data_IF_794975643485
#
_entry.id   IF_794975643485
#
_cell.length_a   1.000
_cell.length_b   1.000
_cell.length_c   1.000
_cell.angle_alpha   90.00
_cell.angle_beta   90.00
_cell.angle_gamma   90.00
#
_symmetry.space_group_name_H-M   'P 1'
#
loop_
_entity.id
_entity.type
_entity.pdbx_description
1 polymer ?
#
# COMPACT_ATOMS: atom_id res chain seq x y z
N UNK A 1 10.73 -21.83 -12.70
CA UNK A 1 9.57 -21.74 -12.20
C UNK A 1 9.21 -21.58 -11.06
N UNK A 2 8.66 -20.03 -10.38
CA UNK A 2 8.54 -19.87 -9.80
C UNK A 2 7.88 -20.15 -8.30
N UNK A 3 7.51 -21.10 -7.56
CA UNK A 3 6.31 -21.35 -6.71
C UNK A 3 6.44 -19.91 -5.80
N UNK A 4 5.68 -19.57 -6.17
CA UNK A 4 5.28 -18.44 -5.38
C UNK A 4 4.16 -19.02 -4.41
N UNK A 5 4.13 -19.51 -3.46
CA UNK A 5 3.24 -19.93 -2.34
C UNK A 5 2.64 -18.63 -1.96
N UNK A 6 1.90 -18.31 -2.49
CA UNK A 6 0.94 -17.01 -1.20
C UNK A 6 0.69 -17.05 -0.39
N UNK A 7 1.19 -16.80 0.50
CA UNK A 7 0.73 -17.12 2.26
C UNK A 7 -0.40 -15.62 2.24
N UNK A 8 -0.62 -14.76 1.14
CA UNK A 8 -2.76 -14.32 1.48
C UNK A 8 -3.31 -15.76 1.60
N UNK A 9 -3.32 -16.53 0.90
CA UNK A 9 -3.93 -17.87 0.69
C UNK A 9 -4.38 -18.18 2.28
N UNK A 10 -3.07 -18.57 2.67
CA UNK A 10 -3.24 -18.91 4.02
C UNK A 10 -3.66 -18.04 5.07
N UNK A 11 -3.08 -16.42 4.90
CA UNK A 11 -4.18 -15.63 5.42
C UNK A 11 -5.73 -15.73 5.13
N UNK A 12 -6.13 -15.77 3.91
CA UNK A 12 -7.91 -16.12 4.08
C UNK A 12 -8.29 -17.41 4.52
N UNK A 13 -7.57 -18.73 4.61
CA UNK A 13 -7.89 -19.94 5.31
C UNK A 13 -8.10 -19.55 6.98
N UNK A 14 -7.27 -18.34 7.59
CA UNK A 14 -7.49 -18.62 8.79
C UNK A 14 -8.37 -16.96 8.89
N UNK A 15 -8.94 -16.49 8.06
CA UNK A 15 -9.60 -15.86 8.73
C UNK A 15 -11.03 -15.49 9.39
N UNK A 16 -11.58 -16.48 9.19
CA UNK A 16 -12.97 -16.93 10.43
C UNK A 16 -12.16 -17.42 12.22
N UNK A 17 -11.34 -18.05 11.97
CA UNK A 17 -10.21 -18.09 13.05
C UNK A 17 -10.21 -16.43 13.97
N UNK A 18 -9.24 -15.68 12.81
CA UNK A 18 -9.35 -14.49 13.37
C UNK A 18 -10.21 -13.86 13.92
N UNK A 19 -11.77 -13.97 12.79
CA UNK A 19 -12.33 -12.81 13.76
C UNK A 19 -12.88 -13.58 15.17
N UNK A 20 -13.20 -14.81 15.38
CA UNK A 20 -13.00 -15.65 16.67
C UNK A 20 -12.34 -15.20 17.36
N UNK A 21 -10.77 -15.17 16.96
CA UNK A 21 -10.22 -14.57 18.44
C UNK A 21 -10.26 -13.14 18.70
N UNK A 22 -10.86 -12.46 17.85
CA UNK A 22 -10.98 -10.81 18.22
C UNK A 22 -11.53 -10.48 18.33
N UNK A 23 -13.24 -11.08 18.11
CA UNK A 23 -14.70 -10.31 18.81
C UNK A 23 -15.41 -11.71 18.62
N UNK A 24 -14.70 -12.68 19.35
CA UNK A 24 -15.94 -14.17 19.78
C UNK A 24 -16.54 -14.82 18.50
N UNK A 25 -16.83 -14.78 17.67
CA UNK A 25 -17.02 -15.29 16.52
C UNK A 25 -16.68 -15.13 15.43
N UNK A 26 -17.05 -16.69 14.34
CA UNK A 26 -16.45 -16.71 13.17
C UNK A 26 -17.59 -15.82 12.01
N UNK A 27 -16.71 -15.41 11.23
CA UNK A 27 -17.59 -14.47 10.45
C UNK A 27 -17.44 -15.04 8.99
N UNK A 28 -18.75 -15.55 8.23
CA UNK A 28 -19.24 -16.33 7.17
C UNK A 28 -19.75 -15.65 6.02
N UNK A 29 -18.31 -14.96 5.70
CA UNK A 29 -18.88 -13.76 4.86
C UNK A 29 -19.37 -14.10 3.04
N UNK A 30 -19.30 -15.49 2.85
CA UNK A 30 -19.52 -16.33 1.82
C UNK A 30 -21.32 -16.47 2.20
N UNK A 31 -21.68 -16.92 2.93
CA UNK A 31 -23.22 -16.48 3.71
C UNK A 31 -24.09 -15.36 2.94
N UNK A 32 -23.73 -14.24 3.05
CA UNK A 32 -24.04 -12.99 3.10
C UNK A 32 -23.87 -12.63 1.61
N UNK A 33 -23.19 -12.98 0.62
CA UNK A 33 -22.90 -12.96 -0.44
C UNK A 33 -24.06 -13.59 -1.23
N UNK A 34 -24.04 -14.81 -0.96
CA UNK A 34 -25.18 -15.39 -1.01
C UNK A 34 -26.67 -15.20 -1.05
N UNK A 35 -26.63 -14.26 0.19
CA UNK A 35 -28.23 -13.54 -0.06
C UNK A 35 -28.35 -12.06 -0.91
N UNK A 36 -26.93 -11.74 -1.01
CA UNK A 36 -26.79 -10.84 -2.06
C UNK A 36 -26.50 -11.01 -3.70
N UNK A 37 -26.69 -12.14 -3.76
CA UNK A 37 -26.74 -12.68 -5.51
C UNK A 37 -27.88 -11.66 -6.39
N UNK A 38 -28.94 -12.00 -5.76
CA UNK A 38 -30.36 -11.60 -6.39
C UNK A 38 -29.89 -10.13 -6.77
N UNK A 39 -29.36 -9.00 -5.92
CA UNK A 39 -29.05 -7.94 -5.53
C UNK A 39 -28.24 -7.47 -7.68
N UNK A 40 -27.30 -8.47 -7.49
CA UNK A 40 -26.61 -8.55 -8.57
C UNK A 40 -26.75 -8.75 -9.90
N UNK A 41 -28.24 -9.57 -9.78
CA UNK A 41 -28.89 -10.60 -10.75
C UNK A 41 -29.49 -9.19 -11.48
N UNK A 42 -30.38 -8.71 -10.39
CA UNK A 42 -31.90 -7.98 -10.64
C UNK A 42 -31.13 -6.46 -10.95
N UNK A 43 -29.87 -5.98 -10.96
CA UNK A 43 -29.00 -4.72 -10.74
C UNK A 43 -29.98 -3.68 -9.96
N UNK A 44 -30.62 -4.27 -8.50
CA UNK A 44 -31.76 -3.68 -7.93
C UNK A 44 -31.43 -3.69 -6.35
N UNK A 45 -31.37 -3.20 -5.41
CA UNK A 45 -31.07 -2.75 -4.11
C UNK A 45 -32.35 -2.24 -3.29
N UNK A 46 -33.02 -2.64 -2.64
CA UNK A 46 -34.26 -2.10 -1.77
C UNK A 46 -33.96 -2.13 -0.13
N UNK A 47 -34.80 -1.87 0.50
CA UNK A 47 -34.35 -1.76 2.04
C UNK A 47 -34.49 -2.61 2.83
N UNK A 48 -35.13 -4.09 2.49
CA UNK A 48 -34.87 -4.95 2.96
C UNK A 48 -33.89 -5.78 2.51
N UNK A 49 -33.16 -5.58 1.48
CA UNK A 49 -31.41 -5.85 1.20
C UNK A 49 -30.37 -5.57 1.87
N UNK A 50 -30.83 -3.66 2.33
CA UNK A 50 -30.18 -3.16 3.46
C UNK A 50 -30.37 -4.19 5.13
N UNK A 51 -31.39 -4.14 5.24
CA UNK A 51 -31.71 -5.00 7.00
C UNK A 51 -31.24 -6.31 6.75
N UNK A 52 -31.41 -7.16 5.80
CA UNK A 52 -30.82 -8.60 5.71
C UNK A 52 -28.82 -8.09 5.82
N UNK A 53 -28.38 -7.15 5.74
CA UNK A 53 -27.24 -6.65 5.32
C UNK A 53 -26.79 -6.13 7.38
N UNK A 54 -27.28 -5.46 7.81
CA UNK A 54 -27.21 -5.67 9.44
C UNK A 54 -27.61 -6.23 10.15
N UNK A 55 -29.06 -7.53 10.02
CA UNK A 55 -29.48 -8.09 10.61
C UNK A 55 -28.66 -9.68 10.85
N UNK A 56 -27.29 -9.85 9.59
CA UNK A 56 -26.92 -10.78 9.45
C UNK A 56 -26.16 -12.04 10.44
N UNK A 57 -26.77 -12.92 10.74
CA UNK A 57 -26.30 -14.20 11.74
C UNK A 57 -24.44 -14.48 11.55
N UNK A 58 -24.17 -14.05 10.32
CA UNK A 58 -22.79 -14.24 9.32
C UNK A 58 -21.70 -13.43 9.72
N UNK A 59 -22.30 -11.92 10.36
CA UNK A 59 -21.08 -11.16 11.03
C UNK A 59 -21.85 -10.50 11.97
N UNK A 60 -21.08 -9.49 12.51
CA UNK A 60 -21.22 -8.42 13.54
C UNK A 60 -21.37 -6.68 12.98
N UNK A 61 -22.01 -6.81 12.00
CA UNK A 61 -21.82 -5.00 11.28
C UNK A 61 -22.13 -4.45 12.55
N UNK A 62 -23.37 -4.79 13.21
CA UNK A 62 -23.34 -3.04 13.98
C UNK A 62 -22.83 -2.72 14.86
N UNK A 63 -21.25 -3.68 15.18
CA UNK A 63 -20.37 -3.41 15.43
C UNK A 63 -19.44 -1.99 15.33
N UNK A 64 -19.24 -2.49 13.94
CA UNK A 64 -18.33 -1.30 13.25
C UNK A 64 -18.70 -0.35 12.58
N UNK A 65 -20.22 -0.19 11.83
CA UNK A 65 -20.84 0.34 11.36
C UNK A 65 -22.03 1.14 11.50
N UNK A 66 -22.90 2.03 10.68
CA UNK A 66 -23.97 2.60 11.36
C UNK A 66 -25.13 2.19 10.35
N UNK A 67 -26.16 1.88 10.92
CA UNK A 67 -27.46 1.43 10.07
C UNK A 67 -27.58 2.47 9.14
N UNK A 68 -27.54 1.59 7.92
CA UNK A 68 -27.25 2.10 6.31
C UNK A 68 -29.19 2.76 6.19
N UNK A 69 -29.73 1.52 6.97
CA UNK A 69 -31.66 2.10 6.34
C UNK A 69 -32.13 3.48 7.15
N UNK A 70 -31.11 3.78 8.36
CA UNK A 70 -31.11 4.76 9.37
C UNK A 70 -30.69 6.40 8.20
N UNK A 71 -29.84 5.86 7.24
CA UNK A 71 -28.71 7.16 6.32
C UNK A 71 -29.94 7.38 5.25
N UNK A 72 -30.12 6.31 4.79
CA UNK A 72 -31.23 6.20 3.57
C UNK A 72 -32.36 5.43 3.55
N UNK A 73 -33.74 5.96 3.60
CA UNK A 73 -34.85 5.24 3.32
C UNK A 73 -34.85 5.20 1.65
N UNK A 74 -34.88 3.90 1.46
CA UNK A 74 -35.18 3.58 -0.25
C UNK A 74 -36.55 2.95 0.08
N UNK A 75 -37.64 4.54 -0.59
CA UNK A 75 -39.19 4.27 -0.84
C UNK A 75 -39.29 3.26 -2.26
N UNK A 76 -38.31 3.65 -3.08
CA UNK A 76 -38.30 2.40 -4.33
C UNK A 76 -36.78 2.14 -4.05
N UNK A 77 -36.26 0.95 -4.59
CA UNK A 77 -35.12 -0.21 -5.15
C UNK A 77 -34.52 0.83 -5.62
N UNK A 78 -33.24 0.59 -5.47
CA UNK A 78 -32.03 1.54 -6.45
C UNK A 78 -31.89 0.71 -7.80
N UNK A 79 -32.30 0.92 -8.59
CA UNK A 79 -31.90 0.23 -9.77
C UNK A 79 -31.15 0.99 -10.82
N UNK A 80 -30.52 -0.07 -11.57
CA UNK A 80 -29.42 0.84 -12.41
C UNK A 80 -27.64 1.45 -11.65
N UNK A 81 -27.66 0.53 -10.93
CA UNK A 81 -26.32 1.13 -9.94
C UNK A 81 -25.40 0.33 -9.69
N UNK A 82 -25.86 -0.96 -10.16
CA UNK A 82 -24.29 -1.57 -9.95
C UNK A 82 -23.30 -2.10 -11.27
N UNK A 83 -23.59 -1.95 -11.86
CA UNK A 83 -22.60 -1.50 -13.36
C UNK A 83 -21.47 -2.53 -12.98
N UNK A 84 -21.41 -4.06 -13.39
CA UNK A 84 -20.67 -5.09 -12.78
C UNK A 84 -19.88 -5.02 -13.88
N UNK A 85 -18.63 -5.42 -12.76
CA UNK A 85 -17.70 -5.58 -13.69
C UNK A 85 -16.34 -4.05 -13.12
N UNK A 86 -14.80 -4.62 -13.71
CA UNK A 86 -13.80 -3.84 -13.10
C UNK A 86 -13.87 -2.17 -14.12
N UNK A 87 -14.43 -2.29 -15.09
CA UNK A 87 -14.60 -1.13 -15.91
C UNK A 87 -15.45 -0.41 -15.92
N UNK A 88 -16.19 -0.63 -15.14
CA UNK A 88 -18.00 0.43 -14.42
C UNK A 88 -17.62 0.27 -12.92
N UNK A 89 -16.68 0.46 -12.64
CA UNK A 89 -17.03 0.46 -10.77
C UNK A 89 -16.91 1.61 -10.48
N UNK A 90 -16.34 2.79 -11.46
CA UNK A 90 -16.42 4.06 -10.85
C UNK A 90 -17.85 4.40 -10.79
N UNK A 91 -18.49 4.39 -11.74
CA UNK A 91 -19.83 4.72 -12.47
C UNK A 91 -20.99 3.87 -11.11
N UNK A 92 -20.56 2.36 -10.56
CA UNK A 92 -21.08 2.08 -9.59
C UNK A 92 -21.16 2.65 -8.20
N UNK A 93 -19.84 2.57 -7.98
CA UNK A 93 -19.16 4.00 -6.69
C UNK A 93 -19.79 4.90 -6.82
N UNK A 94 -19.92 5.74 -7.51
CA UNK A 94 -20.23 7.00 -7.99
C UNK A 94 -22.12 7.40 -7.64
N UNK A 95 -22.40 6.50 -7.91
CA UNK A 95 -24.20 6.25 -8.12
C UNK A 95 -24.34 5.73 -6.35
N UNK A 96 -23.91 4.80 -6.47
CA UNK A 96 -23.76 4.51 -4.75
C UNK A 96 -23.84 5.70 -3.54
N UNK A 97 -22.67 6.19 -3.57
CA UNK A 97 -21.57 7.42 -2.97
C UNK A 97 -23.00 8.34 -2.95
N UNK A 98 -23.72 8.89 -4.30
CA UNK A 98 -24.69 9.85 -4.31
C UNK A 98 -25.91 9.73 -3.59
N UNK A 99 -25.68 8.14 -2.95
CA UNK A 99 -27.29 8.17 -2.42
C UNK A 99 -26.92 7.62 -0.67
N UNK A 100 -25.78 6.85 -0.62
CA UNK A 100 -25.71 6.76 1.02
C UNK A 100 -24.56 7.98 1.03
N UNK A 101 -23.98 8.82 1.22
CA UNK A 101 -22.87 9.70 0.97
C UNK A 101 -22.10 9.35 2.19
N UNK A 102 -21.54 7.71 2.19
CA UNK A 102 -20.66 6.81 3.02
C UNK A 102 -20.38 6.03 2.36
N UNK A 103 -18.82 6.20 2.03
CA UNK A 103 -18.29 4.80 1.10
C UNK A 103 -18.07 3.93 2.20
N UNK A 104 -17.67 3.71 3.25
CA UNK A 104 -17.61 2.47 3.88
C UNK A 104 -19.05 1.94 3.47
N UNK A 105 -19.91 2.01 3.46
CA UNK A 105 -21.22 1.64 3.45
C UNK A 105 -21.33 1.04 1.75
N UNK A 106 -20.83 1.78 1.14
CA UNK A 106 -20.61 1.62 -0.53
C UNK A 106 -20.22 0.18 -0.35
N UNK A 107 -18.63 0.70 -0.08
CA UNK A 107 -17.64 -0.82 -0.32
C UNK A 107 -18.59 -1.95 0.06
N UNK A 108 -18.63 -1.99 1.36
CA UNK A 108 -20.00 -3.32 2.16
C UNK A 108 -20.92 -4.01 1.18
N UNK A 109 -21.86 -2.89 0.79
CA UNK A 109 -23.13 -3.32 -0.42
C UNK A 109 -22.34 -3.79 -1.63
N UNK A 110 -21.11 -3.05 -2.09
CA UNK A 110 -20.52 -3.55 -3.35
C UNK A 110 -19.64 -4.75 -3.22
N UNK A 111 -19.37 -4.75 -2.24
CA UNK A 111 -18.62 -6.36 -1.96
C UNK A 111 -19.22 -7.43 -2.06
N UNK A 112 -20.82 -7.46 -1.34
CA UNK A 112 -21.59 -8.72 -1.17
C UNK A 112 -22.70 -8.54 -2.50
N UNK A 113 -22.26 -7.90 -3.18
CA UNK A 113 -23.00 -7.80 -4.74
C UNK A 113 -22.31 -8.11 -5.95
N UNK A 114 -21.01 -7.54 -5.73
CA UNK A 114 -19.68 -8.58 -6.74
C UNK A 114 -18.45 -8.70 -6.09
N UNK A 115 -18.19 -9.45 -5.13
CA UNK A 115 -16.71 -9.86 -4.68
C UNK A 115 -15.70 -10.02 -5.74
N UNK A 116 -16.15 -10.21 -6.89
CA UNK A 116 -14.62 -10.53 -7.67
C UNK A 116 -14.14 -9.19 -7.83
N UNK A 117 -14.67 -8.01 -7.76
CA UNK A 117 -14.46 -6.72 -8.28
C UNK A 117 -14.09 -5.49 -7.33
N UNK A 118 -15.16 -6.01 -6.07
CA UNK A 118 -14.88 -5.01 -4.48
C UNK A 118 -14.60 -5.64 -3.47
N UNK A 119 -13.63 -4.79 -2.66
CA UNK A 119 -13.37 -5.20 -1.02
C UNK A 119 -13.80 -3.83 -0.32
N UNK A 120 -14.35 -4.12 0.97
CA UNK A 120 -14.67 -3.49 1.93
C UNK A 120 -12.98 -2.13 2.80
N UNK A 121 -13.80 -1.39 2.20
CA UNK A 121 -12.90 -0.14 2.66
C UNK A 121 -12.76 -0.14 3.84
N UNK A 122 -11.08 -0.43 4.82
CA UNK A 122 -11.29 -0.83 6.80
C UNK A 122 -9.76 -0.20 7.00
N UNK A 123 -10.24 0.48 8.19
CA UNK A 123 -8.84 1.30 8.82
C UNK A 123 -7.82 -0.63 8.74
N UNK A 124 -7.59 -1.31 8.97
CA UNK A 124 -6.43 -2.46 8.76
C UNK A 124 -5.87 -2.50 7.85
N UNK A 125 -6.63 -2.85 6.59
CA UNK A 125 -6.09 -2.64 5.14
C UNK A 125 -5.76 -1.27 4.73
N UNK A 126 -6.23 -0.05 4.95
CA UNK A 126 -5.58 1.30 4.96
C UNK A 126 -4.40 1.28 4.71
N UNK A 127 -4.33 0.98 6.28
CA UNK A 127 -3.04 0.99 7.21
C UNK A 127 -2.22 0.46 6.55
N UNK A 128 -2.63 -1.09 6.43
CA UNK A 128 -1.35 -1.73 6.00
C UNK A 128 -0.91 -1.26 4.38
N UNK A 129 -1.92 -1.07 3.57
CA UNK A 129 -1.38 -0.66 2.00
C UNK A 129 -1.04 0.52 1.73
N UNK A 130 -0.64 1.50 3.13
CA UNK A 130 0.10 3.08 3.77
C UNK A 130 -1.06 4.02 2.90
N UNK A 131 -2.47 3.81 2.46
CA UNK A 131 -3.10 4.49 1.77
C UNK A 131 -3.88 5.84 2.67
N UNK A 132 -3.38 7.17 2.18
CA UNK A 132 -3.52 8.36 2.93
C UNK A 132 -5.07 8.80 2.75
N UNK A 133 -5.57 9.36 3.94
CA UNK A 133 -7.24 9.63 3.66
C UNK A 133 -7.05 10.94 2.14
N UNK A 134 -8.20 11.02 1.60
CA UNK A 134 -8.73 11.74 0.79
C UNK A 134 -10.10 12.25 0.78
N UNK A 135 -9.81 13.56 0.60
CA UNK A 135 -11.01 14.26 0.46
C UNK A 135 -11.69 14.01 -0.79
N UNK A 136 -11.76 13.34 -1.49
CA UNK A 136 -12.38 12.62 -2.72
C UNK A 136 -12.32 11.46 -2.43
N UNK A 137 -13.89 10.97 -1.72
CA UNK A 137 -14.06 9.94 -0.70
C UNK A 137 -14.42 8.37 -1.99
N UNK A 138 -14.63 9.01 -3.26
CA UNK A 138 -14.91 7.86 -4.28
C UNK A 138 -13.41 7.65 -5.00
N UNK A 139 -12.42 8.51 -5.34
CA UNK A 139 -11.03 8.52 -5.39
C UNK A 139 -10.47 7.92 -4.36
N UNK A 140 -10.73 7.92 -3.15
CA UNK A 140 -10.34 7.74 -2.54
C UNK A 140 -10.45 5.74 -2.35
N UNK A 141 -11.70 5.59 -2.32
CA UNK A 141 -11.94 4.38 -2.26
C UNK A 141 -11.62 3.35 -4.21
N UNK A 142 -11.24 4.01 -4.96
CA UNK A 142 -11.08 3.56 -6.57
C UNK A 142 -9.32 3.52 -5.99
N UNK A 143 -8.75 3.94 -5.01
CA UNK A 143 -7.44 3.72 -5.56
C UNK A 143 -6.87 2.58 -4.26
N UNK A 144 -8.10 2.36 -3.13
CA UNK A 144 -8.00 1.05 -2.34
C UNK A 144 -8.70 -0.15 -3.26
N UNK A 145 -9.31 -0.29 -4.32
CA UNK A 145 -9.39 -1.48 -5.47
C UNK A 145 -8.18 -1.77 -6.32
N UNK A 146 -7.92 -0.56 -6.64
CA UNK A 146 -6.44 -0.98 -7.75
C UNK A 146 -5.22 -1.11 -7.05
N UNK A 147 -5.29 -0.89 -5.72
CA UNK A 147 -4.09 -1.70 -4.71
C UNK A 147 -4.42 -3.11 -4.46
N UNK A 148 -5.36 -3.96 -4.37
CA UNK A 148 -6.21 -4.52 -4.30
C UNK A 148 -5.92 -5.62 -5.81
N UNK A 149 -6.23 -4.78 -6.72
CA UNK A 149 -6.17 -5.14 -7.89
C UNK A 149 -4.87 -5.89 -8.20
N UNK A 150 -3.36 -5.13 -8.05
CA UNK A 150 -2.21 -5.10 -8.22
C UNK A 150 -1.64 -6.36 -7.59
N UNK A 151 -1.91 -6.23 -6.33
CA UNK A 151 -1.92 -7.42 -5.73
C UNK A 151 -2.36 -9.13 -5.88
N UNK A 152 -3.89 -8.83 -6.36
CA UNK A 152 -4.20 -10.12 -7.15
C UNK A 152 -3.71 -10.39 -8.11
N UNK A 153 -3.68 -9.42 -8.97
CA UNK A 153 -2.72 -9.92 -10.27
C UNK A 153 -1.26 -10.57 -9.80
N UNK A 154 -0.88 -9.87 -9.45
CA UNK A 154 0.70 -10.22 -8.53
C UNK A 154 0.85 -11.72 -8.32
N UNK A 155 0.21 -11.98 -7.36
CA UNK A 155 -0.16 -13.65 -6.66
C UNK A 155 -1.13 -14.57 -6.94
N UNK A 156 -1.60 -13.62 -8.17
CA UNK A 156 -2.46 -14.81 -9.05
C UNK A 156 -3.57 -15.67 -8.18
N UNK A 157 -3.57 -16.03 -6.83
CA UNK A 157 -4.33 -16.38 -5.48
C UNK A 157 -4.32 -15.44 -4.23
N UNK A 158 -5.48 -15.26 -3.89
CA UNK A 158 -6.83 -15.19 -3.82
C UNK A 158 -7.00 -14.20 -5.26
N UNK A 159 -8.28 -14.55 -6.11
CA UNK A 159 -8.14 -14.11 -7.35
C UNK A 159 -8.95 -13.00 -7.14
N UNK A 160 -10.11 -13.31 -6.33
CA UNK A 160 -11.25 -12.13 -6.06
C UNK A 160 -11.01 -11.60 -5.11
N UNK A 161 -11.23 -9.45 -5.31
CA UNK A 161 -10.65 -8.39 -4.59
C UNK A 161 -11.29 -8.38 -3.17
N UNK A 162 -12.08 -9.61 -2.90
CA UNK A 162 -12.86 -10.28 -1.88
C UNK A 162 -12.04 -10.75 -1.08
N UNK A 163 -11.14 -11.61 -1.56
CA UNK A 163 -10.65 -12.97 -0.74
C UNK A 163 -9.00 -11.82 -0.53
N UNK A 164 -8.74 -11.30 -1.39
CA UNK A 164 -7.30 -10.64 -1.44
C UNK A 164 -7.38 -9.29 -0.58
N UNK A 165 -8.76 -8.61 0.34
CA UNK A 165 -9.41 -7.63 1.29
C UNK A 165 -9.17 -8.61 2.57
N UNK A 166 -9.87 -9.68 2.27
CA UNK A 166 -9.50 -10.58 4.11
C UNK A 166 -8.55 -10.95 4.13
N UNK A 167 -7.65 -11.40 3.53
CA UNK A 167 -6.47 -12.13 3.57
C UNK A 167 -5.22 -11.26 3.84
N UNK A 168 -5.22 -9.69 3.30
CA UNK A 168 -4.47 -8.44 3.61
C UNK A 168 -5.28 -7.95 5.28
N UNK A 169 -6.35 -7.79 5.81
CA UNK A 169 -7.04 -7.55 6.88
C UNK A 169 -6.40 -8.73 7.55
N UNK A 170 -6.17 -9.85 7.72
CA UNK A 170 -6.08 -11.04 8.40
C UNK A 170 -4.60 -10.81 8.72
N UNK A 171 -3.47 -10.98 7.23
CA UNK A 171 -2.41 -10.21 7.83
C UNK A 171 -1.93 -9.65 8.45
N UNK A 172 -2.68 -8.37 8.54
CA UNK A 172 -2.38 -6.98 9.29
C UNK A 172 -2.69 -7.08 10.42
N UNK A 173 -3.67 -7.80 10.94
CA UNK A 173 -3.65 -8.14 12.38
C UNK A 173 -2.81 -9.41 13.05
N UNK A 174 -1.80 -10.05 12.16
CA UNK A 174 -0.75 -10.60 12.79
C UNK A 174 0.45 -10.06 13.09
N UNK A 175 0.16 -9.28 12.12
CA UNK A 175 1.60 -8.27 12.06
C UNK A 175 1.91 -7.13 13.56
N UNK A 176 0.39 -6.79 13.49
CA UNK A 176 0.45 -6.16 14.62
C UNK A 176 0.15 -6.63 15.91
N UNK A 177 -0.76 -7.99 16.32
CA UNK A 177 -0.69 -8.70 17.54
C UNK A 177 0.38 -9.65 17.90
N UNK A 178 1.05 -10.43 16.75
CA UNK A 178 1.88 -11.67 16.86
C UNK A 178 2.72 -11.67 18.17
N UNK A 179 3.50 -10.65 18.59
CA UNK A 179 3.88 -10.65 19.57
C UNK A 179 3.37 -10.66 21.53
N UNK A 180 2.17 -10.25 20.98
CA UNK A 180 1.27 -10.40 22.31
C UNK A 180 0.88 -12.03 22.58
N UNK A 181 1.35 -11.86 24.07
CA UNK A 181 1.06 -13.75 24.54
C UNK A 181 -0.33 -13.94 24.33
N UNK A 182 -1.26 -13.44 24.56
CA UNK A 182 -2.44 -13.11 24.98
C UNK A 182 -3.52 -13.17 23.62
N UNK A 183 -2.71 -12.69 22.89
CA UNK A 183 -3.19 -13.15 21.31
C UNK A 183 -2.98 -14.27 20.59
N UNK A 184 -1.84 -14.55 20.74
CA UNK A 184 -1.62 -16.08 20.60
C UNK A 184 -2.13 -16.96 21.47
N UNK A 185 -2.22 -16.94 22.62
CA UNK A 185 -3.01 -17.85 23.48
C UNK A 185 -4.50 -18.58 22.92
N UNK A 186 -5.17 -17.67 21.66
CA UNK A 186 -6.34 -18.16 21.54
C UNK A 186 -5.91 -18.98 19.87
N UNK A 187 -4.95 -18.95 20.07
CA UNK A 187 -4.43 -19.99 18.57
C UNK A 187 -3.85 -21.30 18.85
N UNK A 188 -4.34 -22.66 18.40
CA UNK A 188 -3.86 -23.59 18.34
C UNK A 188 -2.30 -24.03 18.08
N UNK A 189 -1.45 -24.82 18.11
CA UNK A 189 -0.29 -25.17 18.14
C UNK A 189 -0.31 -25.25 16.51
N UNK A 190 -1.02 -25.94 15.95
CA UNK A 190 -0.88 -26.05 13.85
C UNK A 190 -0.95 -25.11 13.61
N UNK A 191 -2.23 -23.68 13.68
CA UNK A 191 -2.12 -22.11 13.47
C UNK A 191 -1.19 -21.33 13.68
N UNK A 192 -0.36 -21.49 15.30
CA UNK A 192 0.45 -20.76 15.70
C UNK A 192 1.89 -20.90 14.70
N UNK A 193 2.07 -22.05 14.24
CA UNK A 193 3.56 -22.65 13.13
C UNK A 193 2.98 -22.16 12.16
N UNK A 194 1.69 -22.13 11.30
CA UNK A 194 1.00 -21.49 9.80
C UNK A 194 1.21 -20.13 10.21
N UNK A 195 0.78 -19.22 11.07
CA UNK A 195 0.71 -18.02 11.14
C UNK A 195 2.80 -17.44 11.22
N UNK A 196 3.38 -18.27 11.84
CA UNK A 196 4.65 -17.89 11.85
C UNK A 196 5.64 -17.94 10.46
N UNK A 197 5.05 -19.07 10.07
CA UNK A 197 4.99 -19.21 8.47
C UNK A 197 4.61 -17.70 7.43
N UNK A 198 3.80 -17.83 7.80
CA UNK A 198 3.03 -16.58 6.71
C UNK A 198 4.25 -15.37 7.43
N UNK A 199 4.12 -14.47 8.24
CA UNK A 199 4.77 -14.00 8.92
C UNK A 199 6.44 -13.83 8.66
N UNK A 200 6.93 -14.98 8.13
CA UNK A 200 8.10 -14.99 8.04
C UNK A 200 8.54 -15.01 6.14
N UNK A 201 7.27 -15.36 5.44
CA UNK A 201 6.99 -15.35 3.98
C UNK A 201 6.82 -13.54 4.35
N UNK A 202 6.13 -13.43 4.76
CA UNK A 202 5.69 -11.91 4.68
C UNK A 202 7.12 -11.03 4.77
N UNK A 203 8.09 -10.91 5.63
CA UNK A 203 9.43 -10.47 5.77
C UNK A 203 10.08 -10.45 4.76
N UNK A 204 10.13 -11.61 3.77
CA UNK A 204 10.73 -11.65 2.51
C UNK A 204 10.37 -11.93 1.10
N UNK A 205 9.01 -10.71 1.39
CA UNK A 205 8.01 -10.51 0.16
C UNK A 205 8.45 -9.04 -0.39
N UNK A 206 9.32 -9.10 -1.42
CA UNK A 206 9.59 -7.63 -1.87
C UNK A 206 8.36 -6.86 -2.65
N UNK A 207 7.62 -7.88 -2.64
CA UNK A 207 6.42 -6.78 -3.72
C UNK A 207 5.22 -6.50 -3.23
N UNK A 208 4.94 -6.75 -1.97
CA UNK A 208 4.25 -6.17 -0.78
C UNK A 208 4.67 -4.89 -0.15
N UNK A 209 5.97 -5.26 0.03
CA UNK A 209 6.90 -4.26 0.52
C UNK A 209 7.22 -2.88 -0.58
N UNK A 210 7.67 -3.13 -1.65
CA UNK A 210 7.83 -1.80 -2.53
C UNK A 210 6.76 -1.45 -3.04
N UNK A 211 5.82 -2.48 -3.03
CA UNK A 211 3.94 -1.32 -3.48
C UNK A 211 3.40 -0.63 -1.98
N UNK A 212 3.78 -0.56 -0.60
CA UNK A 212 3.55 -0.04 0.50
C UNK A 212 3.94 0.95 0.09
N UNK A 213 5.91 0.89 -0.12
CA UNK A 213 6.47 1.65 -0.45
C UNK A 213 6.07 2.92 -1.72
N UNK A 214 5.53 2.25 -2.49
CA UNK A 214 5.37 3.32 -3.66
C UNK A 214 4.37 4.23 -3.24
N UNK A 215 3.26 3.63 -2.69
CA UNK A 215 2.28 4.35 -2.02
C UNK A 215 2.48 5.23 -1.11
N UNK A 216 3.35 5.66 -0.42
CA UNK A 216 3.93 6.08 0.75
C UNK A 216 4.84 7.40 -0.36
N UNK A 217 5.71 7.12 -1.11
CA UNK A 217 6.30 7.52 -1.99
C UNK A 217 5.16 8.26 -3.09
N UNK A 218 4.00 7.56 -3.57
CA UNK A 218 3.57 8.37 -4.59
C UNK A 218 2.68 9.90 -3.67
N UNK A 219 2.20 9.53 -2.82
CA UNK A 219 1.32 10.41 -2.06
C UNK A 219 2.27 11.58 -1.61
N UNK A 220 3.56 11.16 -1.20
CA UNK A 220 4.90 11.95 -0.61
C UNK A 220 5.28 12.91 -2.17
N UNK A 221 5.04 11.92 -3.04
CA UNK A 221 5.18 12.35 -4.43
C UNK A 221 4.17 12.99 -5.13
N UNK A 222 2.58 13.29 -4.91
CA UNK A 222 1.96 14.17 -5.69
C UNK A 222 1.82 15.52 -5.13
N UNK A 223 2.53 15.51 -3.47
CA UNK A 223 2.64 16.61 -2.94
C UNK A 223 4.18 17.43 -3.74
N UNK A 224 5.04 16.64 -3.53
CA UNK A 224 6.33 17.09 -4.07
C UNK A 224 6.44 16.91 -5.52
N UNK A 225 5.08 16.40 -6.43
CA UNK A 225 5.05 16.60 -8.30
C UNK A 225 4.70 17.79 -8.28
N UNK A 226 4.03 18.98 -7.27
CA UNK A 226 4.32 19.96 -7.51
C UNK A 226 5.24 20.61 -6.82
N UNK A 227 6.46 20.34 -7.24
CA UNK A 227 7.45 20.29 -7.44
C UNK A 227 7.93 21.32 -6.21
N UNK A 228 9.51 20.77 -5.68
CA UNK A 228 10.18 21.69 -4.75
C UNK A 228 10.76 21.33 -3.53
N UNK A 229 11.08 19.88 -3.02
CA UNK A 229 11.66 19.52 -1.83
C UNK A 229 12.23 18.37 -1.44
N UNK A 230 13.44 18.02 -2.13
CA UNK A 230 13.81 17.01 -1.55
C UNK A 230 14.71 17.14 -0.13
N UNK A 231 14.73 17.57 0.11
CA UNK A 231 14.90 18.07 1.95
C UNK A 231 13.68 17.23 2.63
N UNK A 232 12.30 17.21 2.29
CA UNK A 232 11.20 16.43 3.07
C UNK A 232 11.62 14.91 2.66
N UNK A 233 11.72 14.51 1.11
CA UNK A 233 12.07 13.40 1.50
C UNK A 233 13.02 12.40 2.26
N UNK A 234 14.14 13.23 2.57
CA UNK A 234 15.24 13.02 3.16
C UNK A 234 14.68 12.93 4.60
N UNK A 235 13.79 13.77 5.14
CA UNK A 235 13.62 13.97 6.28
C UNK A 235 12.52 12.70 6.32
N UNK A 236 11.87 12.55 5.83
CA UNK A 236 11.05 11.20 5.67
C UNK A 236 12.01 9.54 5.79
N UNK A 237 12.83 10.10 5.31
CA UNK A 237 13.84 9.22 5.41
C UNK A 237 14.52 9.19 6.35
N UNK A 238 14.89 9.84 6.93
CA UNK A 238 15.55 9.81 8.90
C UNK A 238 14.29 9.35 9.76
N UNK A 239 13.22 9.91 9.36
CA UNK A 239 11.38 8.98 10.16
C UNK A 239 11.71 7.56 10.04
N UNK A 240 12.05 6.78 8.78
CA UNK A 240 11.69 5.34 8.62
C UNK A 240 13.41 5.02 9.00
N UNK A 241 14.23 5.59 9.53
CA UNK A 241 15.58 4.58 9.38
C UNK A 241 15.80 3.89 11.03
N UNK A 242 14.23 3.91 11.77
CA UNK A 242 15.00 3.54 12.89
C UNK A 242 14.34 2.03 12.57
N UNK A 243 14.82 0.91 13.22
CA UNK A 243 14.96 -0.40 13.28
C UNK A 243 13.42 -1.20 13.82
N UNK A 244 12.72 -0.29 14.05
CA UNK A 244 11.45 -0.49 14.82
C UNK A 244 10.60 -0.21 13.76
N UNK A 245 10.88 0.44 12.70
CA UNK A 245 9.79 1.74 12.00
C UNK A 245 10.04 0.36 10.07
N UNK A 246 10.75 0.57 9.33
CA UNK A 246 11.15 0.59 8.44
C UNK A 246 12.81 0.83 7.71
N UNK A 247 13.82 0.22 8.11
CA UNK A 247 14.89 0.60 7.47
C UNK A 247 15.22 0.65 6.33
N UNK A 248 14.56 -0.56 5.43
CA UNK A 248 14.85 -0.89 4.02
C UNK A 248 13.98 0.57 3.53
N UNK A 249 12.87 0.79 3.84
CA UNK A 249 12.06 1.58 3.18
C UNK A 249 12.95 3.13 3.30
N UNK A 250 13.89 3.40 4.45
CA UNK A 250 14.54 4.18 4.53
C UNK A 250 15.69 4.73 3.28
N UNK A 251 15.84 3.32 3.11
CA UNK A 251 17.37 3.17 2.21
C UNK A 251 16.75 3.75 0.59
N UNK A 252 15.79 2.89 0.35
CA UNK A 252 14.94 3.20 -1.11
C UNK A 252 14.22 4.32 -1.30
N UNK A 253 13.74 5.27 -0.11
CA UNK A 253 13.77 6.37 0.09
C UNK A 253 14.79 7.48 -0.41
N UNK A 254 15.59 7.11 0.15
CA UNK A 254 17.11 7.77 0.21
C UNK A 254 17.61 7.72 -1.41
N UNK A 255 18.09 6.40 -1.43
CA UNK A 255 18.23 6.73 -3.08
C UNK A 255 17.28 6.92 -3.66
N UNK A 256 16.24 7.04 -4.17
CA UNK A 256 15.50 7.81 -5.08
C UNK A 256 15.65 9.07 -5.25
N UNK A 257 15.57 9.56 -3.87
CA UNK A 257 16.22 10.89 -3.56
C UNK A 257 17.64 12.09 -4.30
N UNK A 258 18.33 10.70 -3.58
CA UNK A 258 19.94 11.26 -4.49
C UNK A 258 19.45 10.60 -5.75
N UNK A 259 19.08 9.97 -6.36
CA UNK A 259 19.26 9.72 -7.90
C UNK A 259 18.39 10.77 -8.58
N UNK A 260 17.39 11.22 -7.92
CA UNK A 260 16.59 12.44 -8.58
C UNK A 260 17.48 13.71 -8.40
N UNK A 261 18.11 14.33 -7.24
CA UNK A 261 18.96 15.45 -7.21
C UNK A 261 20.31 15.13 -7.88
N UNK A 262 20.69 13.69 -8.33
CA UNK A 262 21.87 13.87 -9.46
C UNK A 262 21.16 13.88 -10.88
N UNK A 263 20.19 13.68 -11.27
CA UNK A 263 19.62 14.02 -12.60
C UNK A 263 19.28 15.17 -12.83
N UNK A 264 18.55 16.12 -11.53
CA UNK A 264 18.36 17.42 -11.90
C UNK A 264 20.11 18.14 -12.20
N UNK A 265 20.95 17.73 -11.63
CA UNK A 265 22.27 18.17 -11.83
C UNK A 265 23.14 18.36 -13.28
N UNK A 266 22.44 16.99 -13.51
CA UNK A 266 22.82 16.33 -15.16
C UNK A 266 22.45 17.43 -15.92
N UNK A 267 20.58 17.46 -15.86
CA UNK A 267 20.44 18.59 -16.71
C UNK A 267 20.62 19.96 -16.73
N UNK A 268 21.02 20.50 -15.56
CA UNK A 268 21.29 21.71 -15.25
C UNK A 268 23.05 21.64 -15.87
N UNK A 269 23.75 20.69 -16.36
CA UNK A 269 24.85 20.89 -16.63
C UNK A 269 25.10 20.41 -18.39
N UNK A 270 23.57 21.05 -18.48
CA UNK A 270 23.70 20.45 -20.14
C UNK A 270 24.19 19.28 -20.69
N UNK A 271 24.51 17.72 -19.44
CA UNK A 271 25.03 16.68 -20.02
C UNK A 271 23.74 15.58 -20.44
N UNK A 272 22.84 16.26 -21.13
CA UNK A 272 21.71 15.34 -21.36
C UNK A 272 22.20 14.55 -22.70
N UNK A 273 22.54 15.42 -23.18
CA UNK A 273 22.78 14.72 -25.03
C UNK A 273 24.04 13.64 -24.83
N UNK A 274 24.43 13.30 -23.40
CA UNK A 274 25.27 11.53 -23.13
C UNK A 274 24.82 10.56 -22.55
N UNK A 275 23.27 10.80 -22.59
CA UNK A 275 22.40 10.25 -21.78
C UNK A 275 21.98 8.70 -22.24
N UNK A 276 22.01 8.73 -23.77
CA UNK A 276 21.44 7.77 -24.56
C UNK A 276 21.77 6.15 -23.87
N UNK A 277 22.93 6.26 -23.55
CA UNK A 277 23.41 4.32 -23.21
C UNK A 277 24.31 4.70 -21.70
N UNK A 278 24.05 5.79 -21.06
CA UNK A 278 25.39 5.67 -19.74
C UNK A 278 24.85 5.30 -18.06
N UNK A 279 25.59 4.17 -17.71
CA UNK A 279 25.07 4.36 -16.09
C UNK A 279 25.35 5.74 -15.50
N UNK A 280 24.65 5.63 -14.32
CA UNK A 280 24.03 7.02 -12.99
C UNK A 280 26.18 7.27 -12.79
N UNK A 281 26.45 6.39 -12.40
CA UNK A 281 28.03 6.41 -12.43
C UNK A 281 29.00 6.92 -12.99
N UNK A 282 28.77 6.16 -14.42
CA UNK A 282 29.71 7.12 -15.19
C UNK A 282 28.97 8.99 -15.51
N UNK A 283 28.01 9.10 -15.01
CA UNK A 283 27.32 10.44 -15.32
C UNK A 283 27.59 11.44 -13.77
N UNK A 284 27.99 10.73 -12.51
CA UNK A 284 28.46 11.28 -11.53
C UNK A 284 29.97 11.67 -11.84
N UNK A 285 30.54 10.70 -12.59
CA UNK A 285 32.21 10.52 -13.05
C UNK A 285 32.26 11.98 -13.74
N UNK A 286 30.89 12.19 -14.60
CA UNK A 286 31.40 13.77 -15.74
C UNK A 286 30.96 14.95 -14.88
N UNK A 287 30.06 14.48 -13.87
CA UNK A 287 30.03 15.85 -12.65
C UNK A 287 31.27 16.04 -12.09
N UNK A 288 31.82 15.10 -11.35
CA UNK A 288 32.92 14.64 -11.03
C UNK A 288 33.87 15.76 -11.71
N UNK A 289 34.01 15.50 -12.59
CA UNK A 289 35.34 17.09 -13.26
C UNK A 289 34.39 18.30 -13.15
N UNK A 290 33.43 18.88 -12.72
CA UNK A 290 32.66 19.96 -12.60
C UNK A 290 32.71 20.50 -10.97
N UNK A 291 33.29 19.54 -10.00
CA UNK A 291 32.89 20.36 -8.61
C UNK A 291 34.11 19.74 -7.93
N UNK A 292 34.34 20.45 -6.49
CA UNK A 292 35.51 19.63 -6.07
C UNK A 292 35.46 18.70 -5.33
N UNK A 293 36.62 18.19 -4.70
CA UNK A 293 36.85 16.64 -3.97
C UNK A 293 35.79 16.07 -3.21
N UNK A 294 35.84 16.70 -1.97
CA UNK A 294 34.80 16.45 -1.47
C UNK A 294 33.13 16.04 -1.71
N UNK A 295 32.56 16.84 -2.81
CA UNK A 295 31.30 16.88 -3.49
C UNK A 295 31.67 15.41 -4.26
N UNK A 296 32.76 15.06 -4.88
CA UNK A 296 33.03 13.86 -5.78
C UNK A 296 32.62 12.44 -4.62
N UNK A 297 33.28 12.66 -3.62
CA UNK A 297 34.22 11.57 -2.62
C UNK A 297 32.30 11.37 -1.97
N UNK A 298 31.56 11.84 -1.39
CA UNK A 298 30.40 12.25 -1.12
C UNK A 298 29.34 11.51 -2.26
N UNK A 299 29.59 11.92 -3.54
CA UNK A 299 28.73 11.27 -4.51
C UNK A 299 29.03 9.34 -4.68
N UNK A 300 30.40 9.74 -4.79
CA UNK A 300 30.72 8.00 -5.05
C UNK A 300 30.39 7.32 -3.12
N UNK A 301 29.88 7.59 -2.35
CA UNK A 301 29.91 7.26 -1.06
C UNK A 301 28.07 6.84 -1.54
N UNK A 302 27.59 7.99 -1.67
CA UNK A 302 26.34 7.99 -2.04
C UNK A 302 25.76 6.66 -2.88
N UNK A 303 26.30 6.38 -4.13
CA UNK A 303 26.37 5.84 -5.34
C UNK A 303 26.25 4.58 -4.82
N UNK A 304 27.14 4.08 -4.06
CA UNK A 304 27.67 2.77 -3.20
C UNK A 304 26.68 2.50 -2.50
N UNK A 305 26.48 3.24 -1.28
CA UNK A 305 25.63 3.06 -0.58
C UNK A 305 23.82 2.60 -0.94
N UNK A 306 23.71 3.50 -2.18
CA UNK A 306 22.79 3.38 -3.09
C UNK A 306 22.29 1.99 -4.14
N UNK A 307 23.24 1.71 -4.09
CA UNK A 307 23.56 0.23 -5.28
C UNK A 307 23.08 -0.79 -3.61
N UNK A 308 24.03 -1.04 -2.57
CA UNK A 308 23.44 -1.70 -1.85
C UNK A 308 22.09 -2.21 -1.34
N UNK A 309 21.92 -0.45 -1.39
CA UNK A 309 19.99 -0.32 -1.33
C UNK A 309 19.45 -0.72 -1.59
N UNK A 310 19.49 -0.66 -3.13
CA UNK A 310 18.01 -1.10 -4.25
C UNK A 310 18.92 -2.60 -4.71
N UNK A 311 20.10 -3.36 -4.45
CA UNK A 311 20.37 -4.44 -4.87
C UNK A 311 21.15 -5.31 -3.23
N UNK A 312 19.52 -5.93 -2.78
CA UNK A 312 19.55 -6.52 -2.05
C UNK A 312 20.75 -7.65 -1.30
N UNK A 313 20.82 -8.45 -2.50
CA UNK A 313 22.14 -9.28 -3.04
C UNK A 313 23.55 -8.64 -2.87
N UNK A 314 23.73 -7.82 -2.27
CA UNK A 314 25.03 -6.86 -2.59
C UNK A 314 25.60 -6.92 -1.10
N UNK A 315 24.48 -6.15 -0.16
CA UNK A 315 24.92 -6.74 1.27
C UNK A 315 24.01 -5.77 1.79
N UNK A 316 23.15 -6.49 2.81
CA UNK A 316 22.57 -5.32 3.96
C UNK A 316 23.47 -4.04 4.68
N UNK A 317 22.95 -2.74 4.25
CA UNK A 317 23.51 -1.15 5.02
C UNK A 317 23.47 -1.77 6.46
N UNK A 318 24.69 -1.84 7.17
CA UNK A 318 24.51 -1.51 8.94
C UNK A 318 23.81 -0.56 8.98
N UNK A 319 23.46 -0.05 10.49
CA UNK A 319 22.72 0.84 10.86
C UNK A 319 23.55 2.59 11.05
N UNK A 320 24.77 2.77 11.05
CA UNK A 320 26.08 3.32 10.75
C UNK A 320 25.87 4.14 8.92
N UNK A 321 26.08 3.20 8.33
CA UNK A 321 26.18 3.31 7.20
C UNK A 321 24.85 4.11 6.59
N UNK A 322 23.76 3.45 7.00
CA UNK A 322 22.21 3.61 6.53
C UNK A 322 22.18 5.33 7.41
N UNK A 323 22.77 5.35 8.77
CA UNK A 323 22.45 7.15 9.22
C UNK A 323 23.22 7.87 8.38
N UNK A 324 24.76 7.19 7.49
CA UNK A 324 25.25 8.14 6.97
C UNK A 324 25.36 8.53 5.63
N UNK A 325 24.72 7.23 4.99
CA UNK A 325 24.00 7.72 3.95
C UNK A 325 22.79 8.86 3.44
N UNK A 326 22.13 8.74 4.88
CA UNK A 326 20.87 9.84 4.79
C UNK A 326 21.76 11.15 5.18
N UNK A 327 22.78 10.89 5.97
CA UNK A 327 23.45 12.36 6.28
C UNK A 327 23.66 13.08 5.03
N UNK A 328 24.53 12.02 4.21
CA UNK A 328 25.21 12.79 3.07
C UNK A 328 24.34 13.37 1.92
N UNK A 329 23.22 12.83 1.66
CA UNK A 329 22.70 12.77 1.14
C UNK A 329 21.77 14.35 1.05
N UNK A 330 21.48 14.44 2.36
CA UNK A 330 21.06 15.58 2.61
C UNK A 330 21.93 16.94 3.00
N UNK A 331 23.03 16.79 3.14
CA UNK A 331 24.31 17.45 3.01
C UNK A 331 23.96 18.05 1.16
N UNK A 332 24.42 17.31 0.53
CA UNK A 332 24.19 17.24 -1.00
C UNK A 332 23.23 17.91 -1.96
N UNK A 333 21.92 17.81 -1.11
CA UNK A 333 20.92 18.47 -1.49
C UNK A 333 20.80 20.02 -0.70
N UNK A 334 21.24 19.81 0.17
CA UNK A 334 21.12 21.10 1.01
C UNK A 334 22.36 22.27 0.14
N UNK A 335 23.43 21.56 -0.19
CA UNK A 335 23.99 22.20 -1.32
C UNK A 335 24.13 22.14 -2.59
N UNK A 336 22.93 22.11 -2.91
CA UNK A 336 22.60 22.09 -4.37
C UNK A 336 22.73 23.71 -5.14
N UNK A 337 22.34 24.64 -4.29
CA UNK A 337 22.79 25.76 -5.37
C UNK A 337 24.50 26.05 -5.14
N UNK A 338 24.68 25.82 -4.48
CA UNK A 338 26.27 25.86 -4.71
C UNK A 338 27.25 24.82 -5.82
N UNK A 339 26.74 23.66 -6.14
CA UNK A 339 27.08 22.48 -6.41
C UNK A 339 26.52 22.90 -8.04
N UNK A 340 25.28 23.48 -8.32
CA UNK A 340 24.73 24.23 -9.98
C UNK A 340 25.79 25.41 -10.59
N UNK A 341 25.92 26.09 -9.57
CA UNK A 341 26.80 27.40 -9.50
C UNK A 341 28.41 26.77 -10.29
N UNK A 342 29.04 26.05 -9.51
CA UNK A 342 30.22 25.26 -10.08
C UNK A 342 29.96 24.58 -11.52
N UNK A 343 28.87 24.17 -11.67
CA UNK A 343 28.68 23.02 -12.83
C UNK A 343 28.68 24.00 -13.48
N UNK A 344 28.06 25.32 -13.65
CA UNK A 344 27.35 26.31 -14.79
C UNK A 344 28.78 27.05 -15.00
N UNK A 345 29.70 26.99 -14.10
CA UNK A 345 31.00 27.99 -14.35
C UNK A 345 31.95 27.38 -15.04
#
# INVERSE_FOLDING_TARGET
MNIIFSYLQDCLVLFPKMTRALFGKEYNMNGIVRKFKHVGEKDSLSQDDLTLLTDAEEWDYKIFWPDPSAMVSLRKPLEGCFGLGWEERETAVRKLYDRFQHIEIVSIVLRFVDPENFGIISPPVEKFLALQPQDNHIKYYLNYLDALKEISCYYKRPKKLADVDMAIWCLSHFLKNWGNRKFRSNWESEDRSKISGILNLYSMDPFLKKQRLHRVLCEVYEHVKEGRNEPNRLLLAECLNDNHIDPELAMVTTSYTFESFVWKLIEQASLEKELEKRSLWYMIKKLAEKVDRNTIDDFSDCITWRDSAIHPWLSKLKTEDRNEFIRKAKQLVGMKNEITRKISS
#
